data_IF_559727504856
#
_entry.id   IF_559727504856
#
_cell.length_a   1.000
_cell.length_b   1.000
_cell.length_c   1.000
_cell.angle_alpha   90.00
_cell.angle_beta   90.00
_cell.angle_gamma   90.00
#
_symmetry.space_group_name_H-M   'P 1'
#
loop_
_entity.id
_entity.type
_entity.pdbx_description
1 polymer ?
#
# COMPACT_ATOMS: atom_id res chain seq x y z
N UNK A 1 -23.63 8.59 11.86
CA UNK A 1 -22.60 8.70 11.82
C UNK A 1 -22.18 8.45 10.20
N UNK A 2 -21.04 9.05 9.21
CA UNK A 2 -20.94 8.86 8.32
C UNK A 2 -19.54 7.70 7.86
N UNK A 3 -19.69 6.52 7.69
CA UNK A 3 -18.79 5.67 7.73
C UNK A 3 -16.98 6.00 6.89
N UNK A 4 -16.27 6.34 7.12
CA UNK A 4 -14.86 6.77 7.37
C UNK A 4 -13.80 5.85 6.82
N UNK A 5 -13.28 6.18 5.67
CA UNK A 5 -12.08 5.30 5.37
C UNK A 5 -10.40 5.35 5.47
N UNK A 6 -10.29 4.62 6.52
CA UNK A 6 -8.77 4.93 6.69
C UNK A 6 -7.98 5.30 5.86
N UNK A 7 -7.08 5.68 5.60
CA UNK A 7 -5.79 6.60 4.80
C UNK A 7 -4.73 6.37 5.85
N UNK A 8 -3.20 5.59 5.12
CA UNK A 8 -2.39 5.70 5.50
C UNK A 8 -1.53 6.36 4.26
N UNK A 9 0.09 7.00 4.24
CA UNK A 9 0.90 7.05 3.34
C UNK A 9 2.16 6.50 4.12
N UNK A 10 3.21 5.64 3.34
CA UNK A 10 4.37 6.11 3.75
C UNK A 10 5.19 7.22 3.86
N UNK A 11 6.39 7.17 4.06
CA UNK A 11 7.43 8.24 3.84
C UNK A 11 7.48 8.18 2.59
N UNK A 12 7.89 10.41 1.97
CA UNK A 12 8.30 9.80 0.20
C UNK A 12 9.45 9.61 0.74
N UNK A 13 10.28 8.81 -0.39
CA UNK A 13 11.56 8.76 -0.94
C UNK A 13 12.00 10.04 -1.91
N UNK A 14 12.74 10.76 -1.38
CA UNK A 14 13.51 12.04 -2.54
C UNK A 14 13.96 11.32 -4.01
N UNK A 15 14.08 11.16 -4.83
CA UNK A 15 14.07 11.06 -6.15
C UNK A 15 13.94 9.41 -6.71
N UNK A 16 12.85 8.88 -5.55
CA UNK A 16 12.27 7.84 -6.40
C UNK A 16 11.42 8.10 -7.53
N UNK A 17 10.68 6.87 -7.97
CA UNK A 17 9.93 6.78 -9.42
C UNK A 17 8.94 5.72 -8.81
N UNK A 18 8.06 5.32 -9.58
CA UNK A 18 7.33 3.89 -9.41
C UNK A 18 8.07 2.93 -9.35
N UNK A 19 8.84 3.14 -10.15
CA UNK A 19 10.02 1.71 -10.70
C UNK A 19 11.16 1.74 -9.79
N UNK A 20 11.30 2.83 -8.80
CA UNK A 20 12.48 2.49 -7.62
C UNK A 20 12.08 1.17 -6.76
N UNK A 21 12.85 0.36 -6.22
CA UNK A 21 12.85 -0.68 -5.40
C UNK A 21 12.35 -0.39 -4.32
N UNK A 22 11.31 -0.80 -3.23
CA UNK A 22 11.15 -0.53 -1.81
C UNK A 22 12.00 -1.47 -0.85
N UNK A 23 12.62 -2.41 -1.50
CA UNK A 23 12.96 -3.88 -0.45
C UNK A 23 12.46 -4.96 -0.70
N UNK A 24 13.11 -6.03 -0.25
CA UNK A 24 12.47 -7.22 0.10
C UNK A 24 11.79 -7.50 1.51
N UNK A 25 10.97 -8.74 1.44
CA UNK A 25 10.46 -8.94 3.30
C UNK A 25 9.52 -9.15 3.05
N UNK A 26 8.42 -9.09 4.22
CA UNK A 26 7.24 -9.32 4.00
C UNK A 26 6.43 -8.50 4.73
N UNK A 27 5.03 -8.29 4.61
CA UNK A 27 3.89 -7.23 4.70
C UNK A 27 2.60 -7.61 5.12
N UNK A 28 2.50 -7.19 6.47
CA UNK A 28 1.53 -8.18 6.76
C UNK A 28 0.46 -7.01 7.17
N UNK A 29 -1.08 -6.94 6.34
CA UNK A 29 -2.32 -5.80 6.80
C UNK A 29 -3.14 -6.71 7.20
N UNK A 30 -3.58 -5.97 8.31
CA UNK A 30 -4.66 -6.73 8.56
C UNK A 30 -6.25 -5.39 8.85
N UNK A 31 -7.06 -5.62 8.01
CA UNK A 31 -7.92 -4.46 8.05
C UNK A 31 -8.65 -4.56 9.54
N UNK A 32 -9.48 -3.39 9.29
CA UNK A 32 -10.62 -3.30 10.61
C UNK A 32 -11.71 -4.27 10.93
N UNK A 33 -12.24 -4.66 9.48
CA UNK A 33 -13.17 -5.80 9.80
C UNK A 33 -12.27 -7.41 9.87
N UNK A 34 -10.86 -7.50 10.48
CA UNK A 34 -10.55 -8.70 10.63
C UNK A 34 -9.84 -9.67 9.39
N UNK A 35 -9.84 -8.93 8.24
CA UNK A 35 -8.97 -9.62 7.15
C UNK A 35 -7.51 -9.45 7.58
N UNK A 36 -6.88 -10.63 7.21
CA UNK A 36 -5.24 -10.11 7.08
C UNK A 36 -4.95 -11.06 5.78
N UNK A 37 -3.95 -10.14 5.09
CA UNK A 37 -3.02 -10.80 4.33
C UNK A 37 -2.07 -10.16 4.45
N UNK A 38 -0.62 -11.61 4.20
CA UNK A 38 0.77 -11.32 4.42
C UNK A 38 1.12 -11.27 2.59
N UNK A 39 1.87 -9.96 2.20
CA UNK A 39 2.25 -9.80 1.15
C UNK A 39 3.94 -10.56 1.22
N UNK A 40 4.01 -11.31 0.58
CA UNK A 40 5.71 -11.46 0.30
C UNK A 40 6.35 -10.53 -1.31
N UNK A 41 7.41 -9.97 -0.77
CA UNK A 41 8.08 -8.78 -1.70
C UNK A 41 8.95 -9.46 -2.02
N UNK A 42 9.84 -9.46 -3.43
CA UNK A 42 10.64 -10.48 -3.83
C UNK A 42 10.97 -9.52 -5.15
N UNK A 43 12.17 -10.23 -5.66
CA UNK A 43 12.35 -9.41 -7.32
C UNK A 43 11.04 -9.69 -8.11
N UNK A 44 10.11 -10.08 -8.08
CA UNK A 44 8.85 -10.14 -9.22
C UNK A 44 8.35 -8.57 -8.90
N UNK A 45 8.49 -7.94 -7.47
CA UNK A 45 6.88 -7.16 -7.30
C UNK A 45 8.00 -6.02 -6.09
N UNK A 46 9.16 -6.11 -6.26
CA UNK A 46 9.80 -5.32 -5.13
C UNK A 46 10.09 -3.89 -5.63
N UNK A 47 9.21 -3.30 -6.67
CA UNK A 47 9.10 -2.34 -6.83
C UNK A 47 7.94 -0.47 -6.03
N UNK A 48 7.79 0.17 -5.84
CA UNK A 48 6.53 0.96 -6.03
C UNK A 48 5.20 0.68 -6.33
N UNK A 49 5.64 0.23 -7.41
CA UNK A 49 4.56 -0.03 -8.38
C UNK A 49 3.75 -1.63 -8.25
N UNK A 50 4.85 -2.07 -7.97
CA UNK A 50 4.84 -4.10 -8.15
C UNK A 50 4.13 -3.99 -6.64
N UNK A 51 5.09 -3.46 -5.58
CA UNK A 51 4.02 -3.51 -4.37
C UNK A 51 2.69 -3.06 -4.32
N UNK A 52 2.62 -2.18 -4.87
CA UNK A 52 0.92 -1.54 -4.74
C UNK A 52 0.14 -2.59 -5.93
N UNK A 53 0.56 -3.19 -6.83
CA UNK A 53 -0.21 -4.16 -7.37
C UNK A 53 -0.51 -5.11 -6.39
N UNK A 54 0.69 -5.82 -6.24
CA UNK A 54 0.45 -6.75 -5.03
C UNK A 54 -0.50 -6.47 -3.74
N UNK A 55 -0.72 -5.63 -3.09
CA UNK A 55 -1.34 -5.48 -2.06
C UNK A 55 -2.62 -5.16 -2.52
N UNK A 56 -3.36 -4.10 -3.93
CA UNK A 56 -4.31 -4.25 -5.04
C UNK A 56 -5.39 -5.58 -5.24
N UNK A 57 -4.17 -7.04 -5.12
CA UNK A 57 -4.22 -8.03 -5.78
C UNK A 57 -4.56 -9.27 -4.58
N UNK A 58 -4.64 -8.63 -3.32
CA UNK A 58 -4.76 -9.23 -2.28
C UNK A 58 -6.62 -9.24 -1.54
N UNK A 59 -6.93 -8.62 -2.63
CA UNK A 59 -8.51 -8.59 -2.21
C UNK A 59 -9.11 -8.65 -0.79
N UNK A 60 -8.72 -7.90 0.17
CA UNK A 60 -8.91 -7.78 1.30
C UNK A 60 -9.50 -6.54 2.02
N UNK A 61 -9.68 -6.02 0.93
CA UNK A 61 -10.57 -4.29 1.08
C UNK A 61 -9.67 -3.12 1.06
N UNK A 62 -8.26 -3.72 1.12
CA UNK A 62 -7.53 -2.43 1.48
C UNK A 62 -6.83 -2.25 -0.61
N UNK A 63 -6.96 -1.31 -0.90
CA UNK A 63 -6.25 -0.76 -2.27
C UNK A 63 -5.09 0.35 -2.13
N UNK A 64 -4.03 0.34 -2.79
CA UNK A 64 -2.50 0.79 -2.86
C UNK A 64 -2.34 1.56 -3.78
N UNK A 65 -2.14 2.95 -3.81
CA UNK A 65 -1.66 3.73 -5.34
C UNK A 65 -0.19 4.26 -4.92
N UNK A 66 0.38 4.69 -5.75
CA UNK A 66 1.67 5.58 -5.99
C UNK A 66 1.23 6.70 -6.33
N UNK A 67 2.49 7.98 -5.34
CA UNK A 67 1.84 9.02 -5.25
C UNK A 67 3.11 9.47 -5.83
N UNK A 68 3.74 10.24 -6.70
CA UNK A 68 5.15 11.30 -7.28
C UNK A 68 4.97 12.62 -7.24
N UNK A 69 5.39 13.24 -6.18
CA UNK A 69 5.01 14.64 -6.16
C UNK A 69 6.83 15.30 -6.26
N UNK A 70 6.99 16.49 -6.13
CA UNK A 70 8.15 17.17 -5.61
C UNK A 70 8.74 16.55 -4.45
N UNK A 71 8.47 15.94 -3.82
CA UNK A 71 8.91 15.62 -2.39
C UNK A 71 9.36 13.99 -2.46
N UNK A 72 8.99 13.45 -3.81
CA UNK A 72 9.29 12.17 -4.08
C UNK A 72 8.30 11.05 -4.35
N UNK A 73 8.59 10.18 -4.00
CA UNK A 73 7.60 8.77 -4.33
C UNK A 73 6.85 8.03 -2.99
N UNK A 74 5.88 8.04 -2.51
CA UNK A 74 5.46 7.24 -1.52
C UNK A 74 3.93 6.05 -1.99
N UNK A 75 3.70 5.24 -1.22
CA UNK A 75 2.78 4.78 -1.14
C UNK A 75 1.57 5.20 -0.34
N UNK A 76 0.37 5.00 -0.89
CA UNK A 76 -0.81 5.81 -0.23
C UNK A 76 -1.89 4.04 -0.11
N UNK A 77 -2.43 4.01 1.09
CA UNK A 77 -3.11 2.81 1.47
C UNK A 77 -4.69 3.57 1.75
N UNK A 78 -5.47 2.74 1.10
CA UNK A 78 -6.61 3.41 1.90
C UNK A 78 -7.82 1.60 1.73
N UNK A 79 -8.30 1.86 2.93
CA UNK A 79 -8.78 0.73 4.31
C UNK A 79 -10.11 0.57 3.76
N UNK A 80 -10.76 -0.17 4.16
CA UNK A 80 -12.72 -0.15 4.35
C UNK A 80 -13.01 0.49 4.93
N UNK A 81 -14.50 1.41 4.68
CA UNK A 81 -14.75 2.48 5.52
C UNK A 81 -15.18 1.47 6.75
N UNK A 82 -15.24 1.95 7.59
CA UNK A 82 -15.80 1.31 9.14
C UNK A 82 -16.92 1.24 9.16
N UNK A 83 -17.36 0.17 9.80
CA UNK A 83 -18.93 0.48 10.33
C UNK A 83 -19.54 1.47 10.86
N UNK A 84 -21.01 1.47 10.04
CA UNK A 84 -21.66 2.58 10.87
C UNK A 84 -22.33 2.64 11.70
#
# INVERSE_FOLDING_TARGET
SLATARIFASAATSGATSSTAVGTGSLTITTAGGKTATITVDSSNNSFSGLASAINAADIGVTASVVTDAQGTRLVFKGETGAA
#
